data_IF_849926782386
#
_entry.id   IF_849926782386
#
_cell.length_a   1.000
_cell.length_b   1.000
_cell.length_c   1.000
_cell.angle_alpha   90.00
_cell.angle_beta   90.00
_cell.angle_gamma   90.00
#
_symmetry.space_group_name_H-M   'P 1'
#
loop_
_entity.id
_entity.type
_entity.pdbx_description
1 polymer ?
#
# COMPACT_ATOMS: atom_id res chain seq x y z
N UNK A 1 -30.15 0.12 -1.45
CA UNK A 1 -30.00 -0.22 -3.00
C UNK A 1 -29.08 0.66 -3.80
N UNK A 2 -28.07 1.19 -3.65
CA UNK A 2 -27.49 2.48 -4.54
C UNK A 2 -26.28 1.69 -5.66
N UNK A 3 -26.62 1.00 -6.35
CA UNK A 3 -25.90 0.58 -7.22
C UNK A 3 -24.66 1.61 -7.76
N UNK A 4 -23.55 1.60 -7.08
CA UNK A 4 -22.67 2.80 -7.46
C UNK A 4 -21.91 2.36 -9.19
N UNK A 5 -22.20 3.11 -10.02
CA UNK A 5 -21.86 3.22 -11.14
C UNK A 5 -20.20 2.94 -11.35
N UNK A 6 -20.25 2.23 -12.12
CA UNK A 6 -18.45 1.62 -12.90
C UNK A 6 -17.26 2.90 -12.63
N UNK A 7 -17.00 3.08 -12.27
CA UNK A 7 -15.44 4.49 -12.33
C UNK A 7 -15.31 3.46 -13.65
N UNK A 8 -14.80 5.06 -14.15
CA UNK A 8 -14.02 5.02 -15.85
C UNK A 8 -14.81 3.88 -16.82
N UNK A 9 -15.91 3.33 -17.33
CA UNK A 9 -16.40 2.91 -18.78
C UNK A 9 -15.57 1.04 -18.43
N UNK A 10 -15.14 0.77 -17.60
CA UNK A 10 -15.13 -1.14 -17.26
C UNK A 10 -16.64 -1.36 -16.82
N UNK A 11 -17.10 -2.17 -18.26
CA UNK A 11 -18.22 -2.75 -18.43
C UNK A 11 -17.74 -4.30 -18.09
N UNK A 12 -18.39 -5.01 -17.11
CA UNK A 12 -18.16 -6.17 -16.60
C UNK A 12 -19.64 -7.06 -16.40
N UNK A 13 -20.01 -7.86 -17.63
CA UNK A 13 -21.46 -8.80 -17.37
C UNK A 13 -20.86 -10.40 -16.58
N UNK A 14 -22.02 -10.74 -16.63
CA UNK A 14 -21.89 -12.41 -15.84
C UNK A 14 -21.42 -13.29 -16.67
N UNK A 15 -21.45 -13.04 -17.97
CA UNK A 15 -20.37 -13.72 -19.34
C UNK A 15 -18.97 -14.08 -19.03
N UNK A 16 -18.79 -12.53 -18.53
CA UNK A 16 -17.30 -12.11 -18.12
C UNK A 16 -16.88 -12.38 -17.55
N UNK A 17 -17.42 -12.37 -16.29
CA UNK A 17 -17.21 -13.53 -15.20
C UNK A 17 -17.06 -14.78 -15.06
N UNK A 18 -17.99 -15.41 -16.03
CA UNK A 18 -17.95 -17.01 -15.93
C UNK A 18 -16.75 -17.10 -17.40
N UNK A 19 -16.55 -16.73 -17.57
CA UNK A 19 -15.24 -16.64 -18.64
C UNK A 19 -13.81 -17.05 -17.71
N UNK A 20 -14.21 -15.68 -17.02
CA UNK A 20 -12.69 -15.65 -16.38
C UNK A 20 -12.91 -16.70 -14.84
N UNK A 21 -13.67 -17.40 -14.71
CA UNK A 21 -14.06 -18.00 -13.27
C UNK A 21 -13.61 -19.68 -14.22
N UNK A 22 -14.07 -19.16 -15.10
CA UNK A 22 -13.87 -21.20 -16.09
C UNK A 22 -11.82 -21.09 -16.56
N UNK A 23 -11.61 -20.18 -16.87
CA UNK A 23 -10.20 -20.18 -17.14
C UNK A 23 -8.96 -20.60 -15.89
N UNK A 24 -9.61 -20.20 -14.70
CA UNK A 24 -9.35 -20.33 -13.18
C UNK A 24 -10.06 -21.60 -12.47
N UNK A 25 -10.96 -22.08 -13.27
CA UNK A 25 -11.75 -23.14 -12.14
C UNK A 25 -12.26 -22.96 -11.36
N UNK A 26 -12.96 -21.99 -11.10
CA UNK A 26 -13.71 -21.36 -10.16
C UNK A 26 -15.33 -21.35 -9.76
N UNK A 27 -15.77 -22.09 -10.91
CA UNK A 27 -16.95 -22.72 -10.83
C UNK A 27 -17.74 -21.73 -11.29
N UNK A 28 -19.00 -22.10 -11.08
CA UNK A 28 -20.25 -21.20 -11.95
C UNK A 28 -20.77 -19.97 -11.09
N UNK A 29 -20.63 -18.62 -11.69
CA UNK A 29 -21.04 -17.68 -11.16
C UNK A 29 -22.53 -17.73 -11.03
N UNK A 30 -23.28 -17.13 -10.44
CA UNK A 30 -24.04 -17.28 -9.44
C UNK A 30 -24.76 -15.90 -9.28
N UNK A 31 -23.96 -14.82 -8.71
CA UNK A 31 -24.15 -13.68 -8.60
C UNK A 31 -22.82 -12.98 -8.28
N UNK A 32 -23.16 -11.65 -8.46
CA UNK A 32 -21.90 -11.04 -8.20
C UNK A 32 -22.81 -9.06 -7.78
N UNK A 33 -21.30 -8.51 -7.28
CA UNK A 33 -21.61 -7.66 -6.62
C UNK A 33 -20.46 -6.68 -6.93
N UNK A 34 -20.68 -5.20 -6.93
CA UNK A 34 -19.43 -4.26 -7.28
C UNK A 34 -19.13 -4.01 -5.48
N UNK A 35 -17.55 -3.78 -5.12
CA UNK A 35 -17.07 -3.29 -4.06
C UNK A 35 -16.77 -2.06 -4.28
N UNK A 36 -18.27 -1.01 -3.75
CA UNK A 36 -17.84 0.49 -3.97
C UNK A 36 -16.55 1.54 -3.36
N UNK A 37 -15.41 0.13 -3.38
CA UNK A 37 -14.33 1.10 -2.69
C UNK A 37 -12.80 0.80 -3.25
N UNK A 38 -12.44 2.04 -3.89
CA UNK A 38 -10.61 1.75 -4.68
C UNK A 38 -11.34 3.04 -5.89
N UNK A 39 -10.06 3.35 -5.27
CA UNK A 39 -9.64 4.35 -6.52
C UNK A 39 -9.27 4.09 -7.31
N UNK A 40 -8.28 2.99 -7.57
CA UNK A 40 -7.59 2.88 -8.85
C UNK A 40 -8.04 1.50 -9.14
N UNK A 41 -8.31 0.34 -8.61
CA UNK A 41 -9.19 -0.59 -9.31
C UNK A 41 -10.41 -1.44 -8.97
N UNK A 42 -11.24 -1.12 -10.02
CA UNK A 42 -12.26 -1.75 -9.97
C UNK A 42 -12.46 -2.84 -9.30
N UNK A 43 -13.67 -3.50 -8.42
CA UNK A 43 -13.55 -4.70 -7.79
C UNK A 43 -14.93 -5.55 -7.60
N UNK A 44 -15.04 -6.76 -7.93
CA UNK A 44 -16.11 -7.04 -7.66
C UNK A 44 -16.34 -8.71 -6.87
N UNK A 45 -17.28 -8.77 -6.18
CA UNK A 45 -17.33 -9.70 -5.35
C UNK A 45 -18.45 -10.60 -5.95
N UNK A 46 -17.48 -12.26 -6.24
CA UNK A 46 -18.14 -13.41 -6.96
C UNK A 46 -18.83 -14.46 -5.78
N UNK A 47 -20.07 -14.65 -6.14
CA UNK A 47 -20.63 -15.65 -5.51
C UNK A 47 -20.19 -15.84 -3.86
N UNK A 48 -20.08 -14.37 -3.28
CA UNK A 48 -19.52 -14.56 -2.02
C UNK A 48 -18.04 -14.92 -1.60
N UNK A 49 -17.41 -15.81 -2.32
CA UNK A 49 -16.82 -16.80 -2.35
C UNK A 49 -15.32 -15.69 -2.72
N UNK A 50 -14.98 -15.32 -3.34
CA UNK A 50 -13.89 -14.40 -4.46
C UNK A 50 -13.71 -13.13 -4.81
N UNK A 51 -12.80 -12.42 -4.76
CA UNK A 51 -12.91 -10.44 -5.38
C UNK A 51 -12.08 -10.80 -6.30
N UNK A 52 -12.48 -10.36 -7.75
CA UNK A 52 -11.69 -9.89 -8.88
C UNK A 52 -11.33 -8.97 -8.68
N UNK A 53 -10.25 -8.09 -9.23
CA UNK A 53 -9.45 -6.51 -9.28
C UNK A 53 -9.50 -6.82 -10.58
N UNK A 54 -9.89 -5.49 -11.43
CA UNK A 54 -9.01 -5.24 -12.66
C UNK A 54 -8.32 -4.35 -12.78
N UNK A 55 -7.45 -3.97 -13.63
CA UNK A 55 -6.06 -3.09 -14.01
C UNK A 55 -7.45 -1.55 -14.51
N UNK A 56 -7.56 -0.44 -13.43
CA UNK A 56 -8.49 0.87 -13.61
C UNK A 56 -7.88 1.85 -13.93
N UNK A 57 -5.89 1.86 -14.03
CA UNK A 57 -5.67 3.08 -14.30
C UNK A 57 -4.87 3.11 -15.77
N UNK A 58 -5.10 4.15 -16.59
CA UNK A 58 -4.32 4.50 -17.79
C UNK A 58 -3.03 4.62 -17.54
N UNK A 59 -2.02 4.23 -18.76
CA UNK A 59 -0.68 3.65 -18.57
C UNK A 59 -0.23 2.54 -17.58
N UNK A 60 -0.93 1.55 -17.03
CA UNK A 60 -0.51 1.47 -15.84
C UNK A 60 0.29 -0.08 -16.06
N UNK A 61 1.15 -0.08 -14.71
CA UNK A 61 2.03 -1.90 -15.18
C UNK A 61 1.38 -2.93 -14.78
N UNK A 62 0.41 -3.43 -15.49
CA UNK A 62 0.00 -4.05 -15.23
C UNK A 62 0.46 -5.67 -14.58
N UNK A 63 1.88 -5.60 -14.34
CA UNK A 63 2.88 -6.32 -14.08
C UNK A 63 2.63 -6.25 -11.99
N UNK A 64 2.45 -4.99 -11.51
CA UNK A 64 1.98 -4.78 -10.32
C UNK A 64 0.91 -5.94 -9.70
N UNK A 65 0.07 -6.43 -10.37
CA UNK A 65 -0.84 -7.72 -10.05
C UNK A 65 0.24 -8.88 -9.84
N UNK A 66 1.43 -9.25 -10.42
CA UNK A 66 2.17 -10.16 -10.06
C UNK A 66 3.17 -9.57 -8.99
N UNK A 67 3.39 -8.38 -8.52
CA UNK A 67 3.98 -7.99 -7.52
C UNK A 67 2.47 -8.55 -6.05
N UNK A 68 1.99 -7.87 -6.54
CA UNK A 68 0.63 -7.98 -5.40
C UNK A 68 0.57 -9.81 -5.10
N UNK A 69 0.30 -10.16 -6.05
CA UNK A 69 0.29 -12.05 -5.88
C UNK A 69 1.27 -12.36 -5.21
N UNK A 70 2.85 -12.19 -5.45
CA UNK A 70 3.89 -12.21 -4.95
C UNK A 70 4.02 -12.11 -3.61
N UNK A 71 3.68 -10.99 -3.25
CA UNK A 71 3.41 -10.17 -1.30
C UNK A 71 2.37 -11.32 -0.93
N UNK A 72 0.97 -11.64 -1.54
CA UNK A 72 -0.02 -12.64 -0.46
C UNK A 72 0.29 -13.82 -0.58
N UNK A 73 1.54 -14.40 -1.42
CA UNK A 73 1.84 -15.64 -1.20
C UNK A 73 3.12 -15.67 -0.10
N UNK A 74 4.01 -15.17 -0.47
CA UNK A 74 5.25 -14.75 1.03
C UNK A 74 4.06 -14.66 1.98
N UNK A 75 3.29 -13.71 2.33
CA UNK A 75 2.37 -13.56 3.65
C UNK A 75 2.05 -14.71 3.97
N UNK A 76 0.93 -15.57 3.41
CA UNK A 76 0.60 -16.62 3.34
C UNK A 76 1.51 -17.61 4.22
N UNK A 77 2.73 -17.94 3.56
CA UNK A 77 3.74 -18.80 3.39
C UNK A 77 4.32 -18.40 5.20
N UNK A 78 4.68 -17.08 5.53
CA UNK A 78 4.55 -17.15 6.49
C UNK A 78 3.65 -16.84 7.71
N UNK A 79 2.46 -17.42 7.55
CA UNK A 79 1.17 -17.34 8.33
C UNK A 79 0.53 -16.01 8.60
N UNK A 80 1.03 -14.85 7.85
CA UNK A 80 0.39 -13.77 8.19
C UNK A 80 -0.93 -13.40 7.45
N UNK A 81 -2.20 -13.42 8.13
CA UNK A 81 -3.43 -12.80 7.39
C UNK A 81 -2.98 -12.22 5.99
N UNK A 82 -3.65 -13.05 5.16
CA UNK A 82 -3.68 -12.40 3.74
C UNK A 82 -4.75 -13.18 2.71
N UNK A 83 -5.18 -12.77 1.47
CA UNK A 83 -6.38 -13.34 0.83
C UNK A 83 -5.24 -14.42 0.01
N UNK A 84 -5.79 -15.42 -0.61
CA UNK A 84 -5.16 -16.53 -1.45
C UNK A 84 -5.41 -16.11 -2.43
N UNK A 85 -4.50 -16.27 -3.49
CA UNK A 85 -4.53 -15.75 -5.10
C UNK A 85 -4.56 -16.67 -5.58
N UNK A 86 -5.98 -16.92 -6.24
CA UNK A 86 -7.00 -18.01 -7.57
C UNK A 86 -6.50 -17.53 -8.85
N UNK A 87 -6.09 -16.32 -9.42
CA UNK A 87 -5.60 -16.33 -10.41
C UNK A 87 -4.87 -14.96 -10.54
N UNK A 88 -4.40 -15.04 -11.37
CA UNK A 88 -4.02 -13.75 -12.59
C UNK A 88 -3.54 -14.04 -13.57
N UNK A 89 -4.56 -12.89 -14.52
CA UNK A 89 -4.03 -12.94 -15.92
C UNK A 89 -3.80 -11.18 -16.33
N UNK A 90 -2.61 -11.34 -17.10
CA UNK A 90 -1.87 -9.70 -17.57
C UNK A 90 -1.78 -9.88 -19.12
N UNK A 91 -2.71 -11.13 -19.92
CA UNK A 91 -2.71 -11.59 -21.43
C UNK A 91 -3.66 -10.43 -22.04
N UNK A 92 -4.43 -10.42 -21.38
CA UNK A 92 -5.94 -9.79 -21.55
C UNK A 92 -6.54 -10.39 -22.48
N UNK A 93 -6.56 -11.90 -23.06
CA UNK A 93 -6.86 -12.78 -23.81
C UNK A 93 -8.48 -13.40 -23.03
N UNK A 94 -8.61 -13.49 -22.27
CA UNK A 94 -9.87 -13.98 -21.74
C UNK A 94 -11.09 -12.62 -21.24
N UNK A 95 -10.03 -11.31 -20.55
CA UNK A 95 -11.23 -10.36 -20.24
C UNK A 95 -10.21 -9.04 -20.81
N UNK A 96 -10.32 -7.82 -21.10
CA UNK A 96 -9.44 -6.85 -21.98
C UNK A 96 -9.39 -5.96 -21.05
N UNK A 97 -8.79 -6.25 -20.09
CA UNK A 97 -7.93 -5.66 -19.11
C UNK A 97 -7.44 -6.95 -18.27
N UNK A 98 -6.25 -6.46 -17.74
CA UNK A 98 -5.29 -6.81 -16.58
C UNK A 98 -6.13 -7.10 -15.32
N UNK A 99 -5.92 -8.34 -14.73
CA UNK A 99 -7.15 -8.72 -13.12
C UNK A 99 -6.61 -9.81 -12.45
N UNK A 100 -6.56 -9.61 -10.94
CA UNK A 100 -6.07 -10.71 -10.13
C UNK A 100 -7.21 -11.22 -9.35
N UNK A 101 -7.36 -12.67 -9.04
CA UNK A 101 -8.17 -13.34 -8.40
C UNK A 101 -7.97 -13.48 -7.14
N UNK A 102 -8.66 -12.95 -6.15
CA UNK A 102 -8.05 -12.90 -4.06
C UNK A 102 -9.55 -14.29 -3.83
N UNK A 103 -9.28 -14.53 -2.85
CA UNK A 103 -9.80 -15.65 -1.64
C UNK A 103 -10.85 -13.94 -0.86
N UNK A 104 -12.47 -14.29 -0.66
CA UNK A 104 -12.95 -13.34 -0.20
C UNK A 104 -12.53 -13.51 1.52
N UNK A 105 -11.90 -12.42 2.14
CA UNK A 105 -11.67 -12.37 3.37
C UNK A 105 -13.27 -12.12 4.13
N UNK A 106 -12.87 -12.65 5.40
CA UNK A 106 -14.32 -12.28 6.16
C UNK A 106 -14.24 -11.40 6.65
N UNK A 107 -15.43 -10.27 7.16
CA UNK A 107 -15.05 -9.03 7.88
C UNK A 107 -15.73 -8.04 6.94
N UNK A 108 -14.53 -6.88 8.13
CA UNK A 108 -15.20 -5.10 7.21
C UNK A 108 -13.56 -4.51 7.28
N UNK A 109 -13.28 -3.69 6.37
CA UNK A 109 -12.05 -2.44 7.27
C UNK A 109 -12.08 -2.03 8.14
N UNK A 110 -10.96 -2.33 9.03
CA UNK A 110 -11.19 -2.13 10.35
C UNK A 110 -11.80 -0.59 10.74
N UNK A 111 -11.36 0.39 9.73
CA UNK A 111 -12.19 1.93 9.88
C UNK A 111 -13.44 2.12 9.71
N UNK A 112 -14.14 0.76 9.03
CA UNK A 112 -15.56 0.78 9.44
C UNK A 112 -16.15 0.38 10.05
N UNK A 113 -15.56 -0.31 11.08
CA UNK A 113 -15.80 -1.15 12.09
C UNK A 113 -15.43 -0.40 13.97
N UNK A 114 -14.45 0.61 13.04
CA UNK A 114 -13.87 1.16 14.54
C UNK A 114 -14.93 2.05 15.11
N UNK A 115 -15.49 2.78 14.64
CA UNK A 115 -16.56 3.61 15.43
C UNK A 115 -17.29 3.23 16.42
N UNK A 116 -17.52 1.55 15.85
CA UNK A 116 -18.81 0.98 17.20
C UNK A 116 -18.01 0.11 17.91
N UNK A 117 -17.07 -0.16 18.01
CA UNK A 117 -15.58 -0.89 18.77
C UNK A 117 -15.66 -0.18 20.08
N UNK A 118 -15.62 -0.58 21.08
CA UNK A 118 -15.29 -0.43 22.73
C UNK A 118 -13.80 0.11 22.48
N UNK A 119 -13.49 1.36 23.22
CA UNK A 119 -12.10 1.48 23.52
C UNK A 119 -11.01 0.56 23.60
N UNK A 120 -11.35 -0.55 24.61
CA UNK A 120 -10.62 -1.89 24.57
C UNK A 120 -10.61 -2.24 23.19
N UNK A 121 -11.63 -2.93 22.59
CA UNK A 121 -11.59 -3.21 21.01
C UNK A 121 -10.67 -2.56 20.59
N UNK A 122 -11.11 -1.65 20.17
CA UNK A 122 -10.06 -0.61 19.29
C UNK A 122 -8.52 -0.31 20.06
N UNK A 123 -8.02 -0.60 21.22
CA UNK A 123 -6.84 -0.74 21.35
C UNK A 123 -6.30 -2.15 21.16
N UNK A 124 -6.99 -3.41 21.38
CA UNK A 124 -6.68 -4.65 21.13
C UNK A 124 -6.52 -4.94 19.54
N UNK A 125 -7.49 -4.11 18.30
CA UNK A 125 -7.71 -4.39 16.84
C UNK A 125 -6.39 -3.69 16.57
N UNK A 126 -5.74 -2.19 16.84
CA UNK A 126 -4.69 -1.70 16.50
C UNK A 126 -3.34 -2.48 17.09
N UNK A 127 -3.11 -2.53 18.38
CA UNK A 127 -1.97 -3.69 18.80
C UNK A 127 -2.29 -4.79 17.77
N UNK A 128 -3.06 -5.69 17.33
CA UNK A 128 -2.83 -6.66 16.43
C UNK A 128 -2.82 -6.07 15.07
N UNK A 129 -2.90 -5.56 14.28
CA UNK A 129 -2.53 -4.73 13.05
C UNK A 129 -0.92 -4.29 13.33
N UNK A 130 -0.49 -3.71 14.67
CA UNK A 130 1.16 -3.75 14.89
C UNK A 130 1.93 -5.09 14.38
N UNK A 131 1.26 -6.21 15.39
CA UNK A 131 2.02 -7.29 15.33
C UNK A 131 1.84 -8.05 13.99
N UNK A 132 0.92 -7.81 13.27
CA UNK A 132 0.82 -8.31 11.61
C UNK A 132 1.73 -7.59 10.76
N UNK A 133 2.01 -6.03 11.49
CA UNK A 133 2.99 -5.45 10.36
C UNK A 133 4.41 -5.91 10.54
N UNK A 134 4.44 -6.17 11.76
CA UNK A 134 5.74 -6.79 12.20
C UNK A 134 6.47 -8.18 11.87
N UNK A 135 6.02 -8.86 12.04
CA UNK A 135 5.60 -10.01 11.49
C UNK A 135 5.59 -10.25 9.16
N UNK A 136 4.66 -9.32 9.00
CA UNK A 136 5.20 -8.65 7.55
C UNK A 136 6.83 -8.07 7.11
N UNK A 137 6.96 -7.57 7.88
CA UNK A 137 8.58 -7.33 8.00
C UNK A 137 9.19 -8.20 8.24
N UNK A 138 9.40 -9.33 8.62
CA UNK A 138 9.84 -10.59 8.91
C UNK A 138 10.49 -11.13 7.52
N UNK A 139 9.89 -10.64 6.58
CA UNK A 139 9.81 -11.27 5.02
C UNK A 139 10.59 -10.28 4.26
N UNK A 140 12.13 -11.01 4.01
CA UNK A 140 12.86 -10.69 3.65
C UNK A 140 13.78 -11.10 2.14
N UNK A 141 14.46 -9.95 1.28
CA UNK A 141 14.69 -10.53 0.24
C UNK A 141 16.34 -9.96 0.21
N UNK A 142 17.31 -10.21 -1.16
CA UNK A 142 18.45 -10.18 -1.11
C UNK A 142 18.26 -8.69 -1.82
N UNK A 143 17.76 -8.03 -2.46
CA UNK A 143 18.01 -6.62 -3.05
C UNK A 143 16.57 -5.65 -2.78
N UNK A 144 16.73 -4.46 -2.62
CA UNK A 144 16.03 -3.79 -2.70
C UNK A 144 15.13 -3.66 -4.03
N UNK A 145 13.59 -2.92 -4.14
CA UNK A 145 13.23 -2.70 -5.56
C UNK A 145 11.41 -2.48 -5.12
N UNK A 146 10.85 -1.94 -6.42
CA UNK A 146 9.58 -2.50 -6.54
C UNK A 146 9.25 -3.28 -6.86
N UNK A 147 8.00 -3.98 -6.41
CA UNK A 147 7.45 -5.65 -6.82
C UNK A 147 6.36 -5.34 -8.54
N UNK A 148 6.37 -4.14 -8.84
CA UNK A 148 5.30 -3.80 -9.50
C UNK A 148 6.54 -3.86 -10.66
N UNK A 149 8.25 -3.78 -10.47
CA UNK A 149 9.14 -4.24 -11.49
C UNK A 149 9.99 -4.69 -10.97
N UNK A 150 9.85 -6.16 -10.91
CA UNK A 150 10.76 -7.15 -10.21
C UNK A 150 11.78 -7.25 -11.05
N UNK A 151 12.24 -6.72 -11.90
CA UNK A 151 13.55 -6.49 -13.23
C UNK A 151 14.15 -5.41 -12.51
N UNK A 152 14.09 -3.81 -11.83
CA UNK A 152 14.58 -3.30 -11.38
C UNK A 152 14.79 -3.46 -9.98
N UNK A 153 15.96 -3.88 -10.04
CA UNK A 153 16.36 -3.87 -8.50
C UNK A 153 17.68 -3.02 -8.08
N UNK A 154 17.86 -2.83 -6.62
CA UNK A 154 19.53 -1.95 -6.40
C UNK A 154 19.60 -2.43 -4.93
N UNK A 155 20.98 -2.75 -4.98
CA UNK A 155 21.75 -3.32 -4.39
C UNK A 155 21.83 -3.02 -2.87
N UNK A 156 21.67 -1.68 -2.88
CA UNK A 156 21.52 -0.91 -1.26
C UNK A 156 19.84 0.31 -1.37
N UNK A 157 19.34 0.27 -0.11
CA UNK A 157 18.22 1.05 0.44
C UNK A 157 18.41 2.62 -0.19
N UNK A 158 19.32 3.06 0.06
CA UNK A 158 19.38 4.28 -0.65
C UNK A 158 19.73 4.58 -1.62
N UNK A 159 20.11 3.92 -2.67
CA UNK A 159 20.03 3.84 -4.42
C UNK A 159 18.85 3.59 -4.87
N UNK A 160 17.96 2.91 -4.17
CA UNK A 160 16.29 3.31 -4.69
C UNK A 160 15.66 3.95 -3.90
N UNK A 161 16.18 5.03 -3.26
CA UNK A 161 15.45 6.79 -2.69
C UNK A 161 16.22 7.48 -3.21
N UNK A 162 17.71 7.19 -3.70
CA UNK A 162 18.49 8.29 -4.71
C UNK A 162 17.07 7.84 -6.34
N UNK A 163 16.66 7.12 -6.66
CA UNK A 163 16.29 6.52 -7.87
C UNK A 163 14.99 7.25 -7.63
N UNK A 164 14.09 7.09 -6.16
CA UNK A 164 12.67 7.32 -6.58
C UNK A 164 12.72 8.75 -6.24
N UNK A 165 13.38 9.84 -5.42
CA UNK A 165 13.89 10.76 -5.78
C UNK A 165 14.06 11.71 -6.83
N UNK A 166 14.80 11.06 -7.80
CA UNK A 166 15.15 11.62 -8.99
C UNK A 166 14.03 11.67 -9.44
N UNK A 167 13.32 10.87 -9.54
CA UNK A 167 12.17 10.81 -10.67
C UNK A 167 10.91 11.73 -10.48
N UNK A 168 10.49 11.41 -8.85
CA UNK A 168 9.84 12.29 -8.69
C UNK A 168 10.05 14.18 -8.87
N UNK A 169 11.35 14.27 -8.76
CA UNK A 169 11.90 15.63 -8.57
C UNK A 169 11.55 16.11 -10.47
N UNK A 170 12.02 15.32 -11.12
CA UNK A 170 12.20 15.15 -12.47
C UNK A 170 10.27 15.90 -13.04
N UNK A 171 9.27 15.24 -12.48
CA UNK A 171 8.02 15.19 -12.44
C UNK A 171 7.98 16.53 -12.08
N UNK A 172 7.88 16.56 -10.80
CA UNK A 172 7.42 18.07 -9.95
C UNK A 172 7.91 19.27 -10.58
N UNK A 173 9.92 19.44 -11.15
CA UNK A 173 10.26 20.97 -11.66
C UNK A 173 9.19 20.70 -13.01
N UNK A 174 9.41 19.47 -13.89
CA UNK A 174 8.51 19.73 -15.51
C UNK A 174 7.15 20.52 -15.29
N UNK A 175 6.76 20.14 -14.46
CA UNK A 175 5.09 20.77 -13.99
C UNK A 175 5.08 21.78 -13.69
N UNK A 176 6.35 22.60 -12.83
CA UNK A 176 6.25 23.24 -12.18
C UNK A 176 6.13 23.71 -10.29
N UNK A 177 5.46 22.33 -9.88
CA UNK A 177 4.91 22.36 -8.72
C UNK A 177 6.18 22.74 -7.87
N UNK A 178 7.48 22.43 -8.29
CA UNK A 178 8.37 22.57 -7.15
C UNK A 178 9.54 23.63 -8.00
N UNK A 179 10.36 24.17 -7.06
CA UNK A 179 11.28 24.93 -7.96
C UNK A 179 13.01 24.50 -7.54
N UNK A 180 13.76 24.77 -8.55
CA UNK A 180 15.16 24.20 -8.43
C UNK A 180 15.72 24.79 -7.01
N UNK A 181 15.49 25.31 -6.33
CA UNK A 181 15.98 26.18 -4.77
C UNK A 181 15.82 24.55 -3.96
N UNK A 182 14.15 24.20 -4.23
CA UNK A 182 13.41 23.42 -3.25
C UNK A 182 13.98 21.77 -3.47
N UNK A 183 14.16 21.50 -4.91
CA UNK A 183 14.53 20.46 -5.73
C UNK A 183 16.04 20.21 -5.05
N UNK A 184 17.05 20.77 -4.70
CA UNK A 184 18.44 20.99 -4.65
C UNK A 184 18.72 21.12 -2.70
N UNK A 185 17.03 21.21 -1.90
CA UNK A 185 17.37 21.02 -0.76
C UNK A 185 17.27 19.60 0.01
N UNK A 186 15.98 18.74 -0.84
CA UNK A 186 15.18 17.97 -1.14
C UNK A 186 16.69 16.71 -0.99
N UNK A 187 17.08 17.20 -1.90
CA UNK A 187 18.62 15.91 -2.30
C UNK A 187 20.12 15.94 -1.45
N UNK A 188 19.98 17.99 -0.99
CA UNK A 188 20.82 17.80 0.26
C UNK A 188 20.39 16.86 1.59
N UNK A 189 19.11 17.22 1.75
CA UNK A 189 18.95 15.87 2.77
C UNK A 189 18.91 14.93 3.02
N UNK A 190 18.35 14.16 1.73
CA UNK A 190 18.55 12.72 1.60
C UNK A 190 19.84 12.01 1.30
N UNK A 191 20.68 13.32 0.86
CA UNK A 191 22.34 12.60 0.94
C UNK A 191 23.41 12.43 2.37
N UNK A 192 22.56 13.62 3.08
CA UNK A 192 22.71 13.70 4.67
C UNK A 192 21.89 12.36 5.11
N UNK A 193 21.22 11.95 5.08
CA UNK A 193 19.96 11.00 5.76
C UNK A 193 21.37 9.49 5.35
N UNK A 194 22.04 9.29 4.04
CA UNK A 194 22.24 8.23 3.27
C UNK A 194 23.23 7.33 4.57
N UNK A 195 23.69 7.47 5.64
CA UNK A 195 24.20 6.31 6.62
C UNK A 195 23.19 6.09 7.47
N UNK A 196 21.99 6.44 7.57
CA UNK A 196 20.87 5.98 8.19
C UNK A 196 20.31 4.53 7.24
N UNK A 197 20.53 4.90 5.80
CA UNK A 197 20.00 4.51 5.05
C UNK A 197 20.67 2.78 4.50
N UNK A 198 22.36 3.13 4.99
CA UNK A 198 23.43 2.55 4.67
C UNK A 198 23.16 1.08 5.65
N UNK A 199 21.89 1.10 7.13
CA UNK A 199 22.17 0.34 8.02
C UNK A 199 20.73 -0.45 7.43
N UNK A 200 20.11 -0.30 6.20
CA UNK A 200 18.97 -1.36 5.94
C UNK A 200 19.85 -2.21 5.05
N UNK A 201 19.92 -3.69 5.83
CA UNK A 201 20.88 -4.78 4.78
C UNK A 201 20.30 -5.65 4.61
N UNK A 202 19.18 -5.52 5.04
CA UNK A 202 18.08 -6.64 4.75
C UNK A 202 16.79 -6.04 4.19
N UNK A 203 16.40 -5.98 3.57
CA UNK A 203 15.29 -5.55 3.13
C UNK A 203 14.39 -6.47 3.18
N UNK A 204 12.89 -5.66 3.66
CA UNK A 204 11.78 -6.34 4.16
C UNK A 204 10.74 -5.41 3.07
N UNK A 205 9.79 -7.11 3.65
CA UNK A 205 8.38 -6.72 2.49
C UNK A 205 7.90 -5.40 2.89
N UNK A 206 7.90 -4.37 2.36
CA UNK A 206 6.97 -3.33 2.45
C UNK A 206 5.75 -3.02 2.01
N UNK A 207 5.08 -2.78 2.58
CA UNK A 207 3.32 -2.77 1.68
C UNK A 207 2.99 -1.24 1.19
N UNK A 208 4.00 -0.08 1.72
CA UNK A 208 4.05 1.36 1.40
C UNK A 208 2.56 1.89 1.39
N UNK A 209 1.64 1.26 1.83
CA UNK A 209 0.08 2.26 2.21
C UNK A 209 -0.80 1.52 3.19
N UNK A 210 0.17 1.31 4.44
CA UNK A 210 -0.29 0.19 5.50
C UNK A 210 -1.06 1.14 6.63
N UNK A 211 -2.85 0.68 6.11
CA UNK A 211 -3.73 1.63 7.04
C UNK A 211 -4.74 0.83 7.00
N UNK A 212 -5.55 1.50 7.91
CA UNK A 212 -7.20 0.32 8.60
C UNK A 212 -8.48 0.62 7.44
N UNK A 213 -8.34 1.17 6.44
CA UNK A 213 -8.93 0.58 5.32
C UNK A 213 -8.42 -0.64 4.58
N UNK A 214 -7.04 -0.78 4.16
CA UNK A 214 -5.95 -2.21 3.70
C UNK A 214 -6.32 -3.28 4.99
N UNK A 215 -6.55 -2.74 6.10
CA UNK A 215 -6.58 -3.74 7.18
C UNK A 215 -7.93 -4.43 7.36
N UNK A 216 -8.68 -5.96 7.04
CA UNK A 216 -9.43 -6.22 7.31
C UNK A 216 -10.01 -7.03 8.74
N UNK A 217 -10.90 -7.21 9.40
CA UNK A 217 -11.24 -7.48 10.83
C UNK A 217 -12.46 -8.30 11.02
N UNK A 218 -12.42 -9.25 11.61
CA UNK A 218 -13.92 -9.70 11.96
C UNK A 218 -13.69 -10.41 13.29
N UNK A 219 -15.06 -10.10 14.08
CA UNK A 219 -14.65 -10.60 15.60
C UNK A 219 -13.52 -10.19 16.86
N UNK A 220 -13.23 -9.29 16.40
CA UNK A 220 -12.12 -8.33 16.87
C UNK A 220 -10.77 -8.96 17.21
N UNK A 221 -10.77 -9.27 15.51
CA UNK A 221 -9.46 -10.17 15.11
C UNK A 221 -8.86 -9.50 13.74
N UNK A 222 -7.81 -9.19 13.32
CA UNK A 222 -7.74 -9.12 11.91
C UNK A 222 -7.25 -10.61 10.90
N UNK A 223 -8.39 -10.34 10.01
CA UNK A 223 -8.43 -11.30 9.08
C UNK A 223 -7.49 -11.47 7.76
N UNK A 224 -7.25 -10.25 7.20
CA UNK A 224 -6.02 -9.82 6.39
C UNK A 224 -6.05 -8.60 6.03
N UNK A 225 -4.76 -8.24 5.66
CA UNK A 225 -3.80 -6.78 5.03
C UNK A 225 -4.32 -7.24 3.83
N UNK A 226 -4.57 -6.23 2.70
CA UNK A 226 -5.03 -6.01 1.70
C UNK A 226 -4.44 -4.46 0.45
N UNK A 227 -4.38 -5.03 -0.68
CA UNK A 227 -4.36 -3.91 -1.33
C UNK A 227 -2.49 -3.81 -1.80
N UNK A 228 -1.67 -4.93 -2.07
CA UNK A 228 -0.14 -4.82 -1.92
C UNK A 228 0.16 -4.51 -3.34
N UNK A 229 -0.44 -3.07 -4.26
CA UNK A 229 -0.37 -2.78 -5.00
C UNK A 229 1.00 -1.89 -5.23
N UNK A 230 1.27 -1.75 -4.46
CA UNK A 230 2.26 -0.25 -3.73
C UNK A 230 3.75 -1.03 -3.43
N UNK A 231 3.46 -1.81 -3.09
CA UNK A 231 4.67 -3.01 -2.24
C UNK A 231 5.87 -3.06 -2.77
N UNK A 232 6.99 -3.30 -1.79
CA UNK A 232 8.34 -2.76 -2.12
C UNK A 232 9.09 -3.64 -0.99
N UNK A 233 10.37 -4.08 -1.56
CA UNK A 233 11.81 -4.91 -1.06
C UNK A 233 12.04 -3.39 -0.41
N UNK A 234 12.45 -3.04 1.33
CA UNK A 234 13.24 -1.82 1.52
C UNK A 234 13.73 -1.85 2.87
N UNK A 235 13.84 -0.71 3.25
CA UNK A 235 13.31 -0.33 5.27
C UNK A 235 12.05 -0.51 5.68
N UNK A 236 11.57 -1.45 6.24
CA UNK A 236 10.13 -1.42 7.50
C UNK A 236 9.72 -0.36 7.66
N UNK A 237 10.22 0.54 8.07
CA UNK A 237 9.74 1.86 8.61
C UNK A 237 9.80 3.12 7.72
N UNK A 238 9.39 2.29 6.43
CA UNK A 238 8.70 3.13 5.30
C UNK A 238 7.19 3.02 5.74
N UNK A 239 6.13 1.65 6.28
CA UNK A 239 5.30 1.56 6.33
C UNK A 239 4.78 2.64 7.30
N UNK A 240 5.23 3.34 8.01
CA UNK A 240 5.06 4.19 9.24
C UNK A 240 4.87 5.80 8.59
N UNK A 241 4.80 5.81 7.42
CA UNK A 241 5.02 7.34 6.23
C UNK A 241 3.78 7.48 6.98
N UNK A 242 2.26 6.57 6.52
CA UNK A 242 1.06 6.77 6.97
C UNK A 242 0.45 6.98 8.30
N UNK A 243 1.12 7.43 8.96
CA UNK A 243 0.78 7.53 10.42
C UNK A 243 -0.25 8.93 10.86
N UNK A 244 -0.23 9.64 10.31
CA UNK A 244 -1.27 10.97 10.08
C UNK A 244 -2.34 10.29 9.41
N UNK A 245 -2.62 9.60 8.03
CA UNK A 245 -3.32 9.14 7.43
C UNK A 245 -4.40 7.89 9.26
N UNK A 246 -3.98 7.19 9.32
CA UNK A 246 -4.31 6.17 10.33
C UNK A 246 -5.01 6.99 11.61
N UNK A 247 -3.65 8.03 12.62
CA UNK A 247 -4.68 8.95 13.06
C UNK A 247 -6.38 9.68 12.74
N UNK A 248 -6.08 9.98 11.71
CA UNK A 248 -7.23 11.04 11.54
C UNK A 248 -8.38 10.24 11.26
N UNK A 249 -8.43 9.03 10.87
CA UNK A 249 -9.29 7.86 10.35
C UNK A 249 -9.90 7.00 11.93
N UNK A 250 -8.85 6.76 12.65
CA UNK A 250 -8.73 6.17 13.59
C UNK A 250 -8.09 6.54 14.76
N UNK A 251 -8.58 7.86 15.58
CA UNK A 251 -8.02 8.14 16.54
C UNK A 251 -7.29 7.57 17.63
N UNK A 252 -6.03 7.59 18.02
CA UNK A 252 -5.34 6.77 18.93
C UNK A 252 -5.01 5.48 18.84
N UNK A 253 -4.80 5.23 17.52
CA UNK A 253 -4.52 3.85 17.09
C UNK A 253 -2.59 3.74 16.66
N UNK A 254 -2.56 4.67 16.90
CA UNK A 254 -0.90 4.99 16.19
C UNK A 254 -0.25 4.03 17.66
N UNK A 255 -0.56 4.45 18.80
CA UNK A 255 0.58 4.22 19.75
C UNK A 255 0.18 2.63 20.01
N UNK A 256 -1.07 2.27 19.89
CA UNK A 256 -0.99 0.94 20.14
C UNK A 256 -0.37 -0.33 18.85
N UNK A 257 -0.53 0.70 17.47
CA UNK A 257 -0.09 -0.05 16.41
C UNK A 257 2.06 -0.18 16.82
N UNK A 258 2.16 1.23 17.27
CA UNK A 258 3.80 1.39 17.42
C UNK A 258 4.15 0.49 18.56
N UNK A 259 3.49 0.20 19.91
CA UNK A 259 3.95 -0.56 21.17
C UNK A 259 3.93 -1.85 20.76
N UNK A 260 2.75 -2.56 20.01
CA UNK A 260 2.65 -3.90 20.04
C UNK A 260 3.81 -4.64 18.65
N UNK A 261 4.15 -3.50 17.53
CA UNK A 261 5.09 -3.30 16.63
C UNK A 261 6.38 -3.64 17.07
N UNK A 262 6.53 -2.54 18.28
CA UNK A 262 8.00 -2.40 18.91
C UNK A 262 8.29 -4.12 19.63
N UNK A 263 7.20 -4.55 20.45
CA UNK A 263 7.25 -5.65 21.26
C UNK A 263 8.43 -6.97 20.52
N UNK A 264 7.85 -6.97 19.12
CA UNK A 264 8.51 -8.08 18.22
C UNK A 264 9.41 -7.41 17.53
N UNK A 265 9.85 -6.04 17.50
CA UNK A 265 10.76 -5.31 16.08
C UNK A 265 11.17 -4.21 16.78
N UNK A 266 11.78 -3.71 18.05
CA UNK A 266 12.44 -2.41 18.16
C UNK A 266 12.68 -1.96 17.48
N UNK A 267 12.08 -0.51 17.58
CA UNK A 267 12.27 0.91 16.97
C UNK A 267 13.65 1.30 16.84
N UNK A 268 14.40 1.26 15.83
CA UNK A 268 15.76 2.19 16.11
C UNK A 268 15.83 3.86 16.61
N UNK A 269 16.79 4.07 17.35
CA UNK A 269 17.02 5.11 17.74
C UNK A 269 16.60 6.37 16.75
N UNK A 270 16.99 6.09 14.96
CA UNK A 270 16.95 6.99 14.42
C UNK A 270 15.52 6.91 14.08
N UNK A 271 14.50 6.04 14.22
CA UNK A 271 13.39 6.37 13.87
C UNK A 271 12.75 7.66 13.29
N UNK A 272 12.40 8.59 14.01
CA UNK A 272 12.23 9.33 14.01
C UNK A 272 12.26 10.44 12.61
N UNK A 273 13.94 10.41 12.30
CA UNK A 273 14.66 10.43 11.41
C UNK A 273 14.42 9.89 10.01
N UNK A 274 14.26 8.76 10.05
CA UNK A 274 14.08 8.33 8.91
C UNK A 274 12.44 8.33 8.33
N UNK A 275 11.54 8.26 9.44
CA UNK A 275 9.81 8.57 9.44
C UNK A 275 9.29 10.31 8.61
N UNK A 276 10.20 11.01 9.33
CA UNK A 276 10.27 12.03 8.74
C UNK A 276 11.02 12.42 7.17
N UNK A 277 11.94 11.62 6.89
CA UNK A 277 12.17 11.37 5.45
C UNK A 277 11.18 10.76 4.42
N UNK A 278 10.36 9.44 5.06
CA UNK A 278 9.33 9.08 4.28
C UNK A 278 8.42 9.97 4.25
N UNK A 279 8.12 10.23 4.92
CA UNK A 279 7.24 10.91 5.06
C UNK A 279 7.01 12.34 4.06
N UNK A 280 8.03 12.67 4.29
CA UNK A 280 8.76 14.15 2.90
C UNK A 280 9.10 13.58 1.67
N UNK A 281 9.47 11.96 1.46
CA UNK A 281 9.62 11.49 -0.19
C UNK A 281 7.80 10.98 -0.54
N UNK A 282 7.12 10.31 0.67
CA UNK A 282 5.72 10.51 0.05
C UNK A 282 4.95 11.46 -0.22
N UNK A 283 5.13 12.57 0.56
CA UNK A 283 4.44 14.64 0.57
C UNK A 283 5.02 14.77 -1.14
N UNK A 284 5.85 14.59 -1.47
CA UNK A 284 6.27 14.97 -3.04
C UNK A 284 5.82 14.26 -4.18
N UNK A 285 5.79 12.39 -3.79
CA UNK A 285 4.68 12.09 -4.68
C UNK A 285 3.27 12.41 -4.47
N UNK A 286 3.04 12.35 -3.16
CA UNK A 286 1.14 13.41 -3.11
C UNK A 286 1.16 14.41 -4.41
N UNK A 287 2.06 15.41 -4.18
CA UNK A 287 1.94 16.40 -4.86
C UNK A 287 2.23 16.81 -6.19
N UNK A 288 2.21 15.53 -6.67
CA UNK A 288 2.07 15.12 -8.16
C UNK A 288 1.07 14.34 -8.73
N UNK A 289 0.11 13.84 -7.33
CA UNK A 289 -1.04 12.95 -7.76
C UNK A 289 -2.05 13.35 -7.25
N UNK A 290 -1.77 14.30 -6.98
CA UNK A 290 -3.08 16.17 -6.29
C UNK A 290 -4.32 15.75 -7.31
N UNK A 291 -5.48 15.37 -7.18
CA UNK A 291 -6.47 15.64 -7.92
C UNK A 291 -7.38 17.34 -7.53
N UNK A 292 -6.73 18.01 -6.70
CA UNK A 292 -7.35 19.31 -6.74
C UNK A 292 -6.08 19.84 -5.58
N UNK A 293 -6.37 21.39 -5.50
CA UNK A 293 -5.88 22.52 -5.03
C UNK A 293 -5.55 22.23 -3.53
N UNK A 294 -6.45 21.49 -2.86
CA UNK A 294 -6.81 21.19 -1.74
C UNK A 294 -5.24 19.98 -1.06
N UNK A 295 -5.51 19.34 -1.89
CA UNK A 295 -4.82 17.94 -2.06
C UNK A 295 -3.06 18.51 -1.84
N UNK A 296 -2.85 19.22 -3.16
CA UNK A 296 -1.39 20.09 -3.40
C UNK A 296 -0.97 20.75 -2.69
N UNK A 297 -1.85 21.46 -1.93
CA UNK A 297 -1.57 22.17 -0.75
C UNK A 297 -1.22 21.40 0.93
N UNK A 298 -2.27 20.34 1.00
CA UNK A 298 -2.20 19.60 2.04
C UNK A 298 -0.31 18.32 1.66
N UNK A 299 -0.59 18.47 0.85
CA UNK A 299 1.12 17.56 0.14
C UNK A 299 2.39 18.72 0.42
N UNK A 300 1.89 19.66 -0.35
CA UNK A 300 2.95 20.67 -0.38
C UNK A 300 4.07 21.23 1.31
N UNK A 301 2.30 21.04 2.46
CA UNK A 301 2.54 21.70 3.75
C UNK A 301 3.28 20.92 4.56
N UNK A 302 2.92 18.86 4.12
CA UNK A 302 3.86 18.42 4.93
C UNK A 302 5.30 18.34 4.76
N UNK A 303 5.40 18.36 3.21
CA UNK A 303 6.82 18.46 2.41
C UNK A 303 8.01 19.04 3.32
N UNK A 304 7.29 20.65 2.73
CA UNK A 304 7.97 21.65 4.15
C UNK A 304 8.22 21.37 5.22
N UNK A 305 6.95 20.68 6.36
CA UNK A 305 7.29 20.44 7.49
C UNK A 305 7.96 19.81 7.98
N UNK A 306 7.71 18.29 6.53
CA UNK A 306 9.49 17.56 7.21
C UNK A 306 10.65 18.10 6.88
N UNK A 307 10.56 18.57 5.62
CA UNK A 307 11.97 19.08 5.05
C UNK A 307 12.67 20.17 6.31
N UNK A 308 12.00 20.90 6.69
CA UNK A 308 12.26 21.97 8.30
C UNK A 308 12.81 21.20 9.05
N UNK A 309 12.12 20.17 9.57
CA UNK A 309 12.76 18.89 10.12
C UNK A 309 13.70 17.98 10.32
N UNK A 310 14.16 17.63 9.22
CA UNK A 310 15.14 17.64 8.57
C UNK A 310 16.87 18.42 8.95
N UNK A 311 16.16 19.17 8.40
CA UNK A 311 17.44 20.51 8.25
C UNK A 311 17.59 21.13 9.51
N UNK A 312 17.07 20.46 11.15
CA UNK A 312 17.46 21.30 12.16
C UNK A 312 17.94 20.05 13.08
#
# INVERSE_FOLDING_TARGET
MKGTTPQRGLSVTTADLQAIASAHGLGHVRQHEWLGRGRNNPALVVNGDWVVRFDGLPGNLPQRFEGEALAYRLLREQHVPAPEVLGVDLSQQVFPSAYIILSRLPGLPVVDAWQTMSAAQQEQIAAEAGRVLAQMHGIHAAQCGDLRRPQVTFPAWHSYLDDYLQTYLRESLGSGLIDAPLAGRLERVLADLRPLFDQVVQPSLVHRDFHFENALCHHGAITGVIDFEWSLWGDPLCDFRTEGELERVCPGSSAAVYAAYGELRPLPADFQRRHACYQMLMALEFLEDALDDAEAQESSDLLMACLSRLES
#
